data_IF_741508091414
#
_entry.id   IF_741508091414
#
_cell.length_a   1.000
_cell.length_b   1.000
_cell.length_c   1.000
_cell.angle_alpha   90.00
_cell.angle_beta   90.00
_cell.angle_gamma   90.00
#
_symmetry.space_group_name_H-M   'P 1'
#
loop_
_entity.id
_entity.type
_entity.pdbx_description
1 polymer ?
#
# COMPACT_ATOMS: atom_id res chain seq x y z
N UNK A 1 -7.50 -31.58 -11.88
CA UNK A 1 -6.09 -31.12 -12.58
C UNK A 1 -5.34 -30.18 -11.33
N UNK A 2 -4.36 -30.57 -10.70
CA UNK A 2 -3.62 -29.64 -9.99
C UNK A 2 -3.38 -28.43 -10.28
N UNK A 3 -3.56 -27.41 -9.33
CA UNK A 3 -3.19 -26.30 -9.92
C UNK A 3 -2.01 -25.97 -9.80
N UNK A 4 -1.34 -25.92 -11.14
CA UNK A 4 0.09 -25.34 -11.09
C UNK A 4 0.80 -24.26 -10.70
N UNK A 5 1.13 -23.42 -9.67
CA UNK A 5 1.28 -22.09 -9.35
C UNK A 5 2.85 -21.88 -9.81
N UNK A 6 3.44 -21.27 -10.56
CA UNK A 6 4.95 -21.35 -11.38
C UNK A 6 5.64 -20.21 -10.04
N UNK A 7 7.04 -21.10 -9.69
CA UNK A 7 7.87 -20.44 -8.52
C UNK A 7 8.82 -19.34 -9.38
N UNK A 8 8.26 -17.80 -8.87
CA UNK A 8 9.15 -16.72 -9.33
C UNK A 8 9.54 -15.78 -8.59
N UNK A 9 10.89 -15.01 -8.69
CA UNK A 9 11.41 -14.08 -7.65
C UNK A 9 10.74 -12.86 -7.49
N UNK A 10 10.45 -12.22 -6.58
CA UNK A 10 9.77 -10.67 -5.91
C UNK A 10 10.39 -10.17 -7.38
N UNK A 11 11.78 -9.79 -7.11
CA UNK A 11 12.46 -8.89 -7.80
C UNK A 11 12.25 -9.27 -9.15
N UNK A 12 11.88 -9.82 -10.10
CA UNK A 12 11.93 -10.03 -11.20
C UNK A 12 10.46 -10.01 -11.61
N UNK A 13 9.46 -9.65 -10.34
CA UNK A 13 7.81 -9.31 -10.85
C UNK A 13 7.78 -7.74 -10.61
N UNK A 14 8.99 -7.13 -9.35
CA UNK A 14 7.84 -5.95 -9.00
C UNK A 14 9.71 -5.13 -9.08
N UNK A 15 9.27 -4.08 -10.24
CA UNK A 15 10.87 -3.27 -9.90
C UNK A 15 10.19 -2.54 -8.40
N UNK A 16 11.33 -1.56 -8.09
CA UNK A 16 11.68 -0.74 -7.67
C UNK A 16 11.66 1.32 -7.54
N UNK A 17 11.53 1.90 -7.21
CA UNK A 17 11.66 3.23 -7.37
C UNK A 17 12.17 3.80 -6.14
N UNK A 18 13.36 4.88 -6.18
CA UNK A 18 13.75 5.32 -4.98
C UNK A 18 12.69 6.40 -5.23
N UNK A 19 12.64 6.70 -3.42
CA UNK A 19 11.46 8.20 -3.59
C UNK A 19 11.83 9.38 -3.46
N UNK A 20 13.65 9.36 -3.37
CA UNK A 20 13.82 10.84 -3.18
C UNK A 20 13.09 12.00 -4.11
N UNK A 21 12.73 11.91 -5.35
CA UNK A 21 11.92 12.71 -6.26
C UNK A 21 10.34 13.04 -5.42
N UNK A 22 9.83 12.67 -4.77
CA UNK A 22 8.48 12.46 -4.23
C UNK A 22 8.16 13.02 -2.70
N UNK A 23 9.83 12.78 -1.75
CA UNK A 23 9.73 13.34 -0.54
C UNK A 23 9.21 15.15 -0.64
N UNK A 24 7.91 15.61 0.54
CA UNK A 24 7.59 16.65 0.94
C UNK A 24 8.93 17.04 1.34
N UNK A 25 8.76 18.53 1.32
CA UNK A 25 9.80 19.89 1.66
C UNK A 25 9.48 20.11 2.76
N UNK A 26 8.17 20.98 2.49
CA UNK A 26 7.95 21.41 4.18
C UNK A 26 6.98 20.44 5.06
N UNK A 27 7.03 20.75 6.06
CA UNK A 27 6.50 20.06 7.63
C UNK A 27 5.00 20.40 7.97
N UNK A 28 4.60 21.02 7.52
CA UNK A 28 3.40 22.16 7.06
C UNK A 28 2.28 21.68 6.78
N UNK A 29 1.31 20.85 7.15
CA UNK A 29 0.05 20.21 6.66
C UNK A 29 -1.23 20.47 6.78
N UNK A 30 -2.00 20.55 6.36
CA UNK A 30 -3.49 21.02 6.31
C UNK A 30 -4.85 20.39 5.26
N UNK A 31 -5.44 19.71 6.23
CA UNK A 31 -6.61 19.27 5.51
C UNK A 31 -7.85 19.64 4.92
N UNK A 32 -7.14 21.31 4.21
CA UNK A 32 -7.22 21.97 3.14
C UNK A 32 -7.06 21.66 2.08
N UNK A 33 -5.70 20.97 1.68
CA UNK A 33 -4.73 20.70 0.90
C UNK A 33 -5.47 19.85 0.06
N UNK A 34 -4.87 19.47 -1.22
CA UNK A 34 -5.30 18.12 -1.91
C UNK A 34 -4.42 16.96 -1.90
N UNK A 35 -2.97 17.01 -1.76
CA UNK A 35 -2.07 16.16 -1.80
C UNK A 35 -1.84 15.37 -0.99
N UNK A 36 -2.07 14.39 -0.59
CA UNK A 36 -1.71 13.18 0.77
C UNK A 36 -0.62 13.20 0.77
N UNK A 37 0.48 13.25 2.02
CA UNK A 37 1.80 13.21 2.59
C UNK A 37 1.36 11.46 3.01
N UNK A 38 2.24 10.41 2.29
CA UNK A 38 2.49 9.26 2.97
C UNK A 38 3.44 9.26 3.87
N UNK A 39 3.46 7.97 4.99
CA UNK A 39 4.21 7.62 5.76
C UNK A 39 4.24 5.82 5.89
N UNK A 40 4.97 5.24 5.84
CA UNK A 40 5.10 3.82 6.45
C UNK A 40 4.36 3.80 7.77
N UNK A 41 4.33 4.02 8.92
CA UNK A 41 3.77 4.52 10.12
C UNK A 41 2.70 3.85 10.04
N UNK A 42 2.00 3.80 11.67
CA UNK A 42 1.12 3.51 11.96
C UNK A 42 -0.11 3.91 11.29
N UNK A 43 -0.23 5.59 11.51
CA UNK A 43 -1.47 6.81 10.96
C UNK A 43 -0.08 6.43 9.03
N UNK A 44 -0.92 6.21 7.96
CA UNK A 44 -0.38 5.83 6.83
C UNK A 44 -0.63 7.57 6.02
N UNK A 45 -1.78 8.06 6.02
CA UNK A 45 -1.63 9.36 5.53
C UNK A 45 -1.18 10.47 7.08
N UNK A 46 -0.01 11.19 6.88
CA UNK A 46 0.52 12.28 8.15
C UNK A 46 -0.30 13.26 8.05
N UNK A 47 -0.84 13.95 6.65
CA UNK A 47 -1.61 14.99 6.34
C UNK A 47 -1.37 15.49 4.93
N UNK A 48 -2.03 16.57 4.44
CA UNK A 48 -2.16 16.99 3.54
C UNK A 48 -0.97 18.07 2.88
N UNK A 49 -0.63 18.45 1.73
CA UNK A 49 -0.14 19.13 1.42
C UNK A 49 -0.14 20.28 0.03
N UNK A 50 0.30 21.35 -0.39
CA UNK A 50 -0.12 22.31 -1.75
C UNK A 50 0.73 22.31 -2.28
N UNK A 51 2.25 21.61 -2.09
CA UNK A 51 3.40 21.35 -2.98
C UNK A 51 2.66 20.28 -4.43
N UNK A 52 3.06 21.49 -5.64
CA UNK A 52 2.11 20.93 -6.96
C UNK A 52 3.64 20.48 -7.71
N UNK A 53 4.87 20.34 -7.01
CA UNK A 53 5.62 19.49 -7.98
C UNK A 53 6.63 18.26 -7.05
N UNK A 54 7.26 17.15 -7.52
CA UNK A 54 7.28 16.02 -6.80
C UNK A 54 6.53 14.97 -6.71
N UNK A 55 5.21 15.43 -7.29
CA UNK A 55 4.38 14.42 -6.93
C UNK A 55 4.36 13.09 -7.64
N UNK A 56 4.20 11.73 -6.83
CA UNK A 56 3.94 10.43 -7.11
C UNK A 56 2.55 10.22 -8.07
N UNK A 57 2.58 9.93 -9.15
CA UNK A 57 1.28 10.11 -9.95
C UNK A 57 1.15 8.48 -10.14
N UNK A 58 -0.13 8.09 -8.99
CA UNK A 58 -0.71 6.84 -9.66
C UNK A 58 -1.87 6.94 -9.19
N UNK A 59 -2.71 6.29 -9.91
CA UNK A 59 -3.94 5.90 -10.23
C UNK A 59 -4.75 4.42 -10.08
N UNK A 60 -5.79 4.24 -10.55
CA UNK A 60 -6.40 2.33 -10.25
C UNK A 60 -6.15 1.86 -11.69
N UNK A 61 -5.63 2.67 -12.76
CA UNK A 61 -5.53 1.81 -13.70
C UNK A 61 -3.41 1.44 -13.59
N UNK A 62 -2.85 2.62 -13.00
CA UNK A 62 -1.11 2.76 -12.57
C UNK A 62 -1.24 2.65 -11.10
N UNK A 63 -1.37 1.99 -10.12
CA UNK A 63 -1.18 2.12 -9.13
C UNK A 63 0.20 1.77 -8.63
N UNK A 64 0.80 1.48 -7.13
CA UNK A 64 2.12 1.57 -6.69
C UNK A 64 2.17 0.80 -5.62
N UNK A 65 2.67 -0.17 -5.21
CA UNK A 65 2.58 -0.39 -3.52
C UNK A 65 3.96 0.23 -3.05
N UNK A 66 3.59 0.80 -1.95
CA UNK A 66 4.72 1.54 -1.07
C UNK A 66 5.11 0.31 -0.19
N UNK A 67 6.29 0.17 -0.19
CA UNK A 67 7.05 -1.15 0.59
C UNK A 67 7.86 -0.13 1.69
N UNK A 68 7.85 -0.46 3.20
CA UNK A 68 9.05 0.06 4.01
C UNK A 68 10.23 -1.07 4.20
N UNK A 69 10.94 -0.25 3.92
CA UNK A 69 12.02 -0.83 3.90
C UNK A 69 13.01 -1.41 5.46
N UNK A 70 12.34 -0.66 6.38
CA UNK A 70 12.70 -1.12 7.84
C UNK A 70 11.62 -1.87 8.74
N UNK A 71 10.56 -1.66 8.29
CA UNK A 71 9.61 -2.49 9.02
C UNK A 71 8.63 -3.45 8.18
N UNK A 72 9.03 -3.97 7.05
CA UNK A 72 8.70 -4.50 5.85
C UNK A 72 7.12 -4.26 5.49
N UNK A 73 6.30 -3.58 6.49
CA UNK A 73 5.05 -3.46 6.12
C UNK A 73 4.80 -2.39 4.57
N UNK A 74 3.72 -3.21 4.04
CA UNK A 74 3.55 -2.69 2.55
C UNK A 74 1.61 -2.22 2.52
N UNK A 75 1.68 -1.09 1.49
CA UNK A 75 0.61 -0.55 1.28
C UNK A 75 0.39 -0.72 -0.41
N UNK A 76 -0.80 -0.69 -0.40
CA UNK A 76 -1.50 -0.30 -1.71
C UNK A 76 -2.36 0.65 -2.00
N UNK A 77 -1.64 2.03 -3.11
CA UNK A 77 -2.29 3.36 -3.14
C UNK A 77 -2.74 3.46 -4.63
N UNK A 78 -3.46 3.95 -5.10
CA UNK A 78 -3.91 4.00 -6.26
C UNK A 78 -4.65 5.46 -6.54
N UNK A 79 -4.23 6.27 -5.61
CA UNK A 79 -3.73 8.06 -6.12
C UNK A 79 -2.90 8.63 -5.66
N UNK A 80 -2.64 9.78 -6.37
CA UNK A 80 -1.45 10.31 -6.63
C UNK A 80 -1.26 11.18 -5.21
N UNK A 81 0.29 11.45 -4.51
CA UNK A 81 0.99 11.20 -3.53
C UNK A 81 1.91 12.19 -3.37
N UNK A 82 2.67 12.42 -2.21
CA UNK A 82 4.01 12.52 -1.87
C UNK A 82 4.48 12.09 -0.30
N UNK A 83 5.14 11.84 -0.07
CA UNK A 83 6.21 10.76 1.07
C UNK A 83 6.95 11.45 2.03
N UNK A 84 7.10 11.35 3.11
CA UNK A 84 7.36 11.62 4.15
C UNK A 84 9.32 11.60 4.26
N UNK A 85 9.40 10.51 4.11
CA UNK A 85 10.93 9.75 4.01
C UNK A 85 11.29 9.17 2.83
N UNK A 86 12.88 8.88 2.92
CA UNK A 86 13.47 7.42 2.10
C UNK A 86 13.41 6.18 2.12
N UNK A 87 12.97 6.05 3.51
CA UNK A 87 12.82 4.66 4.40
C UNK A 87 11.90 3.53 3.30
N UNK A 88 10.82 4.18 2.65
CA UNK A 88 10.14 3.97 1.64
C UNK A 88 10.67 3.36 0.40
N UNK A 89 10.25 1.89 -0.26
CA UNK A 89 10.68 1.96 -1.70
C UNK A 89 9.11 1.95 -2.30
N UNK A 90 9.03 2.50 -4.01
CA UNK A 90 7.97 2.49 -4.76
C UNK A 90 7.91 1.26 -5.52
N UNK A 91 6.84 0.61 -5.35
CA UNK A 91 7.31 -1.04 -6.01
C UNK A 91 5.59 -0.77 -7.11
N UNK A 92 6.12 -1.12 -8.42
CA UNK A 92 5.49 -1.63 -9.49
C UNK A 92 5.80 -2.57 -10.39
N UNK A 93 4.95 -3.18 -10.77
CA UNK A 93 4.85 -4.36 -12.28
C UNK A 93 5.87 -4.30 -13.45
N UNK A 94 6.55 -4.71 -13.54
CA UNK A 94 7.76 -4.90 -14.39
C UNK A 94 6.92 -5.29 -15.33
N UNK A 95 5.64 -6.29 -15.52
CA UNK A 95 4.96 -6.95 -16.93
C UNK A 95 4.03 -6.84 -16.75
N UNK A 96 3.12 -5.69 -16.40
CA UNK A 96 1.65 -5.26 -16.43
C UNK A 96 0.41 -6.15 -16.84
N UNK A 97 0.80 -6.81 -18.12
CA UNK A 97 0.63 -7.52 -19.00
C UNK A 97 -0.04 -9.02 -18.80
N UNK A 98 1.07 -9.51 -17.65
CA UNK A 98 1.42 -10.79 -17.25
C UNK A 98 0.63 -11.05 -15.84
N UNK A 99 0.71 -9.85 -14.84
CA UNK A 99 0.91 -9.51 -13.95
C UNK A 99 -0.12 -8.80 -13.44
N UNK A 100 -0.87 -9.32 -12.08
CA UNK A 100 -2.08 -8.58 -11.54
C UNK A 100 -1.62 -8.04 -10.18
N UNK A 101 -1.30 -6.64 -10.11
CA UNK A 101 -0.30 -6.16 -9.15
C UNK A 101 -1.21 -6.09 -7.41
N UNK A 102 -2.90 -6.03 -7.71
CA UNK A 102 -3.42 -6.52 -6.06
C UNK A 102 -3.02 -7.69 -5.98
N UNK A 103 -3.20 -8.95 -6.61
CA UNK A 103 -2.58 -10.01 -6.83
C UNK A 103 -0.98 -10.33 -5.66
N UNK A 104 -0.29 -9.71 -6.96
CA UNK A 104 1.49 -9.25 -6.27
C UNK A 104 1.22 -8.67 -4.78
N UNK A 105 0.61 -7.67 -4.57
CA UNK A 105 0.65 -6.87 -3.03
C UNK A 105 0.08 -7.88 -1.96
N UNK A 106 -1.17 -8.51 -2.29
CA UNK A 106 -1.70 -9.81 -1.47
C UNK A 106 -0.42 -11.27 -1.11
N UNK A 107 0.04 -11.51 -2.43
CA UNK A 107 1.44 -12.23 -1.99
C UNK A 107 2.62 -11.89 -1.15
N UNK A 108 2.66 -10.48 -1.56
CA UNK A 108 3.79 -9.73 -1.15
C UNK A 108 3.36 -9.76 0.86
N UNK A 109 2.00 -9.18 0.93
CA UNK A 109 1.93 -8.61 2.62
C UNK A 109 1.70 -10.76 2.96
N UNK A 110 1.58 -11.53 2.48
CA UNK A 110 1.58 -12.69 3.09
C UNK A 110 2.72 -13.85 3.17
N UNK A 111 3.90 -12.58 3.20
CA UNK A 111 5.02 -13.38 3.52
C UNK A 111 5.83 -12.62 5.10
N UNK A 112 5.81 -14.21 5.70
CA UNK A 112 6.26 -14.32 7.36
C UNK A 112 7.43 -13.64 7.58
N UNK A 113 7.85 -13.17 7.63
CA UNK A 113 9.14 -12.71 7.63
C UNK A 113 9.64 -11.21 9.33
N UNK A 114 10.32 -11.53 10.24
CA UNK A 114 10.08 -10.88 11.25
C UNK A 114 11.90 -9.67 10.83
N UNK A 115 11.75 -8.72 10.82
CA UNK A 115 13.40 -7.74 10.94
C UNK A 115 14.22 -8.49 11.95
N UNK A 116 15.45 -8.48 11.28
CA UNK A 116 16.25 -8.85 12.66
C UNK A 116 17.34 -8.05 12.95
N UNK A 117 17.29 -6.78 12.45
CA UNK A 117 18.22 -5.66 12.04
C UNK A 117 17.65 -4.80 11.19
N UNK A 118 18.05 -3.23 11.42
CA UNK A 118 18.03 -2.19 10.55
C UNK A 118 18.45 -2.09 9.09
N UNK A 119 18.45 -3.34 8.62
CA UNK A 119 18.89 -2.93 6.96
C UNK A 119 17.40 -2.98 6.25
N UNK A 120 18.01 -2.69 5.02
CA UNK A 120 16.98 -1.79 4.21
C UNK A 120 16.91 -3.63 3.32
N UNK A 121 15.64 -3.76 3.99
CA UNK A 121 15.09 -5.35 3.32
C UNK A 121 14.78 -5.65 1.81
N UNK A 122 14.48 -4.62 1.14
CA UNK A 122 13.60 -4.70 0.38
C UNK A 122 14.76 -5.77 -0.95
N UNK A 123 16.22 -5.02 -0.73
CA UNK A 123 17.40 -5.12 -2.03
C UNK A 123 17.76 -6.61 -1.20
N UNK A 124 18.19 -6.24 -0.10
CA UNK A 124 18.84 -7.82 0.45
C UNK A 124 18.43 -8.74 0.82
N UNK A 125 16.44 -8.93 0.64
CA UNK A 125 15.96 -10.01 1.04
C UNK A 125 14.51 -9.97 0.37
N UNK A 126 13.91 -9.01 -0.08
CA UNK A 126 12.33 -9.12 -0.06
C UNK A 126 12.54 -9.78 -1.86
N UNK A 127 13.31 -8.75 -2.45
CA UNK A 127 13.52 -8.95 -4.05
C UNK A 127 14.09 -10.65 -4.13
N UNK A 128 14.68 -11.40 -3.29
CA UNK A 128 15.04 -13.00 -3.57
C UNK A 128 14.32 -13.63 -2.75
N UNK A 129 13.11 -13.25 -2.25
CA UNK A 129 12.12 -14.43 -2.56
C UNK A 129 11.73 -15.24 -3.56
N UNK A 130 11.38 -16.61 -3.49
CA UNK A 130 10.72 -17.03 -4.33
C UNK A 130 9.62 -17.70 -3.96
N UNK A 131 8.44 -16.62 -4.71
CA UNK A 131 6.60 -16.34 -4.51
C UNK A 131 6.37 -17.68 -5.34
N UNK A 132 5.22 -18.31 -4.68
CA UNK A 132 3.95 -18.99 -5.89
C UNK A 132 3.05 -18.31 -6.69
N UNK A 133 3.27 -17.93 -8.04
CA UNK A 133 2.21 -16.70 -8.94
C UNK A 133 1.08 -17.88 -9.45
N UNK A 134 -0.07 -17.50 -9.42
CA UNK A 134 -0.65 -17.99 -10.52
C UNK A 134 -0.64 -17.64 -12.04
N UNK A 135 -1.98 -18.49 -13.17
CA UNK A 135 -1.97 -17.80 -14.10
C UNK A 135 -2.42 -16.14 -13.97
N UNK A 136 -2.06 -15.73 -14.93
CA UNK A 136 -2.55 -14.23 -15.38
C UNK A 136 -3.84 -14.24 -15.06
N UNK A 137 -4.75 -14.62 -15.83
CA UNK A 137 -6.10 -14.57 -15.64
C UNK A 137 -6.77 -15.41 -13.89
N UNK A 138 -6.09 -16.15 -13.52
CA UNK A 138 -6.06 -16.65 -12.20
C UNK A 138 -6.01 -15.47 -11.45
N UNK A 139 -4.97 -14.70 -11.27
CA UNK A 139 -4.40 -13.45 -10.96
C UNK A 139 -5.50 -12.67 -10.92
N UNK A 140 -6.12 -12.33 -11.96
CA UNK A 140 -7.43 -11.64 -12.05
C UNK A 140 -8.14 -11.78 -11.32
N UNK A 141 -8.79 -12.88 -11.02
CA UNK A 141 -10.05 -12.95 -10.34
C UNK A 141 -9.50 -13.12 -8.67
N UNK A 142 -8.46 -13.84 -8.35
CA UNK A 142 -8.05 -14.10 -6.80
C UNK A 142 -8.06 -12.40 -6.38
N UNK A 143 -6.91 -11.54 -7.70
CA UNK A 143 -6.61 -9.88 -6.85
C UNK A 143 -8.34 -9.43 -6.75
N UNK A 144 -8.99 -9.37 -7.41
CA UNK A 144 -9.96 -8.85 -7.59
C UNK A 144 -11.05 -9.26 -6.35
N UNK A 145 -10.98 -10.40 -6.28
CA UNK A 145 -11.40 -11.10 -4.83
C UNK A 145 -11.48 -10.78 -3.51
N UNK A 146 -10.02 -10.22 -3.56
CA UNK A 146 -9.22 -9.73 -2.24
C UNK A 146 -9.69 -8.13 -2.45
N UNK A 147 -9.31 -7.57 -3.80
CA UNK A 147 -9.81 -5.73 -3.58
C UNK A 147 -11.16 -5.92 -2.93
N UNK A 148 -12.27 -6.53 -3.45
CA UNK A 148 -13.43 -6.48 -3.21
C UNK A 148 -13.88 -6.52 -1.12
N UNK A 149 -13.05 -7.57 -0.73
CA UNK A 149 -13.22 -7.68 0.50
C UNK A 149 -12.27 -6.79 1.06
N UNK A 150 -11.43 -6.05 0.95
CA UNK A 150 -10.42 -4.70 1.08
C UNK A 150 -11.54 -3.77 1.53
N UNK A 151 -12.28 -3.85 0.33
CA UNK A 151 -13.26 -2.27 -0.04
C UNK A 151 -14.56 -2.94 1.14
N UNK A 152 -14.97 -4.17 1.50
CA UNK A 152 -15.80 -4.12 2.16
C UNK A 152 -15.78 -3.94 3.79
N UNK A 153 -14.49 -4.31 3.81
CA UNK A 153 -13.87 -4.15 5.52
C UNK A 153 -13.30 -2.79 5.69
N UNK A 154 -13.19 -2.26 4.77
CA UNK A 154 -13.32 -0.52 4.71
C UNK A 154 -14.02 -0.20 5.15
N UNK A 155 -15.71 -0.33 4.46
CA UNK A 155 -17.10 0.40 4.09
C UNK A 155 -17.56 0.07 5.96
N UNK A 156 -17.23 -1.07 6.26
CA UNK A 156 -17.80 -1.73 7.65
C UNK A 156 -16.97 -1.12 8.84
N UNK A 157 -15.82 -0.93 8.33
CA UNK A 157 -15.18 -0.18 9.14
C UNK A 157 -15.65 1.57 9.71
N UNK A 158 -15.74 2.03 8.87
CA UNK A 158 -16.48 3.70 8.54
C UNK A 158 -17.94 3.35 9.23
N UNK A 159 -18.34 2.82 8.68
CA UNK A 159 -19.67 2.35 9.70
C UNK A 159 -19.96 2.37 10.95
N UNK A 160 -19.06 1.43 11.45
CA UNK A 160 -18.69 1.16 12.95
C UNK A 160 -18.51 2.77 13.53
N UNK A 161 -17.47 3.39 12.90
CA UNK A 161 -17.21 4.69 13.33
C UNK A 161 -18.20 5.56 13.72
N UNK A 162 -18.79 5.37 12.34
CA UNK A 162 -20.51 6.34 12.41
C UNK A 162 -20.90 5.83 13.83
N UNK A 163 -21.07 4.83 13.62
CA UNK A 163 -22.40 4.57 14.88
C UNK A 163 -21.97 4.58 15.82
N UNK A 164 -20.21 4.34 16.05
CA UNK A 164 -19.68 5.06 17.57
C UNK A 164 -19.90 6.13 17.92
N UNK A 165 -19.67 7.34 17.08
CA UNK A 165 -19.77 8.59 17.10
C UNK A 165 -21.35 9.00 17.38
N UNK A 166 -22.42 8.26 16.75
CA UNK A 166 -23.83 8.59 17.12
C UNK A 166 -24.09 8.14 18.98
N UNK A 167 -23.30 6.99 18.78
CA UNK A 167 -23.71 6.29 20.59
C UNK A 167 -23.36 7.69 21.27
N UNK A 168 -22.00 8.06 21.08
CA UNK A 168 -21.44 8.95 21.87
C UNK A 168 -22.17 10.23 21.82
N UNK A 169 -22.52 10.95 20.56
CA UNK A 169 -23.10 12.02 20.64
C UNK A 169 -24.94 11.72 21.48
N UNK A 170 -25.20 10.62 21.66
CA UNK A 170 -26.50 10.57 22.33
C UNK A 170 -26.25 10.50 23.50
N UNK A 171 -25.36 9.47 24.40
CA UNK A 171 -24.98 9.92 25.52
C UNK A 171 -24.50 11.04 26.44
N UNK A 172 -24.26 12.01 25.28
CA UNK A 172 -23.41 13.39 25.97
C UNK A 172 -24.83 13.92 25.93
N UNK A 173 -25.53 13.96 25.03
CA UNK A 173 -26.79 14.85 25.03
C UNK A 173 -28.33 14.22 25.49
N UNK A 174 -28.35 12.56 25.93
CA UNK A 174 -29.85 12.23 26.42
C UNK A 174 -29.62 12.08 27.52
N UNK A 175 -28.77 12.46 28.52
CA UNK A 175 -28.69 11.73 30.09
C UNK A 175 -28.16 12.77 30.74
N UNK A 176 -28.58 14.17 30.35
CA UNK A 176 -28.22 15.31 31.32
C UNK A 176 -29.34 15.75 32.01
#
# INVERSE_FOLDING_TARGET
>A
MAIVWEQRKLGNILKYEQPQAYIVKSTEYDDNYSIPVLTAGQSFVLGYTDEDFGIKKASQAEPVIIFDDFTTSSHYVDFSFKIKSSAMKLLTLYEKENDNIYFVFNVLKNIDYVPVSHERHWISTFSKFDVLMAKPKEQVVIGEFFRNLDNLITLHQRKCDELKNIKKFMLENMFI
#
